data_IF_573103703349
#
_entry.id   IF_573103703349
#
_cell.length_a   1.000
_cell.length_b   1.000
_cell.length_c   1.000
_cell.angle_alpha   90.00
_cell.angle_beta   90.00
_cell.angle_gamma   90.00
#
_symmetry.space_group_name_H-M   'P 1'
#
loop_
_entity.id
_entity.type
_entity.pdbx_description
1 polymer ?
#
# COMPACT_ATOMS: atom_id res chain seq x y z
N UNK A 1 -1.86 -36.07 -12.69
CA UNK A 1 -1.38 -35.53 -13.39
C UNK A 1 -1.96 -34.90 -14.53
N UNK A 2 -3.13 -35.41 -14.99
CA UNK A 2 -3.94 -35.06 -16.11
C UNK A 2 -4.98 -33.73 -15.88
N UNK A 3 -5.29 -33.56 -14.86
CA UNK A 3 -6.15 -32.28 -14.55
C UNK A 3 -5.43 -30.62 -14.81
N UNK A 4 -4.13 -30.41 -14.60
CA UNK A 4 -3.91 -29.21 -15.02
C UNK A 4 -3.79 -29.33 -16.54
N UNK A 5 -3.36 -30.08 -17.07
CA UNK A 5 -3.65 -30.29 -18.57
C UNK A 5 -4.69 -29.86 -19.15
N UNK A 6 -5.85 -30.98 -18.86
CA UNK A 6 -6.89 -30.55 -19.65
C UNK A 6 -7.01 -29.46 -18.87
N UNK A 7 -7.38 -28.65 -17.84
CA UNK A 7 -7.88 -27.03 -17.61
C UNK A 7 -7.06 -26.30 -18.24
N UNK A 8 -5.47 -26.27 -18.63
CA UNK A 8 -5.19 -25.69 -19.73
C UNK A 8 -5.60 -25.55 -21.38
N UNK A 9 -6.04 -27.15 -21.66
CA UNK A 9 -6.55 -27.03 -22.72
C UNK A 9 -7.85 -26.28 -23.27
N UNK A 10 -8.63 -26.70 -21.66
CA UNK A 10 -9.78 -26.19 -22.00
C UNK A 10 -10.01 -24.18 -21.62
N UNK A 11 -9.00 -24.02 -21.21
CA UNK A 11 -9.01 -22.33 -20.92
C UNK A 11 -8.17 -21.92 -22.13
N UNK A 12 -7.49 -22.30 -22.76
CA UNK A 12 -6.89 -21.71 -23.96
C UNK A 12 -5.74 -20.50 -23.92
N UNK A 13 -6.33 -19.72 -24.36
CA UNK A 13 -5.44 -18.49 -24.30
C UNK A 13 -6.34 -17.31 -22.92
N UNK A 14 -6.98 -17.75 -22.49
CA UNK A 14 -7.38 -17.43 -20.61
C UNK A 14 -6.66 -18.54 -19.74
N UNK A 15 -6.37 -19.59 -20.04
CA UNK A 15 -5.24 -19.93 -19.34
C UNK A 15 -3.97 -18.94 -18.27
N UNK A 16 -4.06 -18.35 -17.70
CA UNK A 16 -2.91 -17.22 -17.02
C UNK A 16 -3.49 -15.89 -17.47
N UNK A 17 -5.01 -15.84 -17.74
CA UNK A 17 -5.24 -14.41 -17.71
C UNK A 17 -6.21 -14.61 -16.47
N UNK A 18 -5.71 -13.24 -15.40
CA UNK A 18 -6.32 -12.96 -14.37
C UNK A 18 -8.17 -13.09 -14.23
N UNK A 19 -8.95 -13.38 -13.56
CA UNK A 19 -10.10 -13.30 -14.16
C UNK A 19 -10.62 -12.17 -14.14
N UNK A 20 -10.96 -11.47 -15.30
CA UNK A 20 -11.39 -10.14 -15.18
C UNK A 20 -12.47 -9.31 -14.35
N UNK A 21 -12.63 -9.44 -13.00
CA UNK A 21 -13.38 -8.24 -12.60
C UNK A 21 -13.91 -7.39 -13.78
N UNK A 22 -14.70 -6.13 -13.53
CA UNK A 22 -15.34 -5.55 -14.49
C UNK A 22 -14.38 -4.32 -14.29
N UNK A 23 -13.30 -4.62 -13.32
CA UNK A 23 -12.02 -3.27 -13.34
C UNK A 23 -11.42 -3.86 -14.35
N UNK A 24 -10.79 -3.09 -15.60
CA UNK A 24 -9.67 -3.27 -15.97
C UNK A 24 -8.28 -3.31 -15.63
N UNK A 25 -7.56 -3.86 -15.70
CA UNK A 25 -6.11 -4.28 -15.48
C UNK A 25 -5.25 -2.86 -14.68
N UNK A 26 -5.56 -1.93 -16.06
CA UNK A 26 -4.57 -0.82 -16.27
C UNK A 26 -5.16 0.46 -14.93
N UNK A 27 -6.43 -0.01 -14.69
CA UNK A 27 -7.15 1.37 -13.59
C UNK A 27 -6.48 0.35 -11.86
N UNK A 28 -6.42 -0.80 -12.05
CA UNK A 28 -5.71 -1.29 -10.30
C UNK A 28 -4.48 -1.17 -10.71
N UNK A 29 -3.55 -1.21 -11.67
CA UNK A 29 -1.96 -0.72 -11.74
C UNK A 29 -1.93 0.47 -11.48
N UNK A 30 -2.69 1.32 -11.43
CA UNK A 30 -2.46 2.67 -11.52
C UNK A 30 -2.97 3.31 -9.92
N UNK A 31 -4.22 2.32 -9.75
CA UNK A 31 -4.52 3.51 -8.19
C UNK A 31 -3.68 2.28 -6.94
N UNK A 32 -3.06 1.14 -7.17
CA UNK A 32 -1.86 0.52 -6.62
C UNK A 32 -0.87 1.26 -6.76
N UNK A 33 -0.02 1.87 -7.90
CA UNK A 33 0.72 3.26 -7.82
C UNK A 33 0.92 4.25 -7.05
N UNK A 34 -0.72 5.28 -7.20
CA UNK A 34 -0.77 5.88 -6.30
C UNK A 34 -1.14 5.97 -4.71
N UNK A 35 -1.64 4.53 -4.56
CA UNK A 35 -1.82 4.16 -3.47
C UNK A 35 -0.88 3.79 -2.14
N UNK A 36 0.17 3.28 -3.29
CA UNK A 36 1.44 3.24 -2.79
C UNK A 36 2.02 4.23 -2.23
N UNK A 37 2.38 5.33 -3.43
CA UNK A 37 3.10 6.58 -3.02
C UNK A 37 1.85 7.48 -2.04
N UNK A 38 0.64 6.88 -1.78
CA UNK A 38 0.17 8.15 -0.70
C UNK A 38 0.65 7.42 0.69
N UNK A 39 0.80 6.22 0.93
CA UNK A 39 0.82 5.53 2.28
C UNK A 39 2.51 5.93 2.41
N UNK A 40 3.28 6.02 1.36
CA UNK A 40 5.01 6.85 1.91
C UNK A 40 4.93 7.97 2.39
N UNK A 41 4.22 9.32 1.71
CA UNK A 41 3.84 10.40 1.99
C UNK A 41 3.03 10.31 3.00
N UNK A 42 1.98 9.81 3.65
CA UNK A 42 1.41 9.53 4.90
C UNK A 42 2.49 9.31 5.99
N UNK A 43 2.97 8.37 5.93
CA UNK A 43 4.02 7.65 6.95
C UNK A 43 5.20 8.66 7.46
N UNK A 44 5.25 9.49 5.73
CA UNK A 44 6.60 10.52 5.86
C UNK A 44 5.71 11.81 6.76
N UNK A 45 4.25 12.52 6.56
CA UNK A 45 4.12 13.11 7.30
C UNK A 45 3.23 12.47 8.62
N UNK A 46 3.38 11.48 9.17
CA UNK A 46 3.36 11.19 10.72
C UNK A 46 4.23 11.19 11.38
N UNK A 47 5.49 10.99 10.82
CA UNK A 47 6.74 11.12 11.41
C UNK A 47 7.11 12.47 11.41
N UNK A 48 7.18 13.28 10.42
CA UNK A 48 7.52 14.67 10.90
C UNK A 48 6.70 15.20 11.77
N UNK A 49 5.24 15.04 12.04
CA UNK A 49 4.31 15.57 13.31
C UNK A 49 4.99 15.00 13.96
N UNK A 50 5.14 13.61 14.39
CA UNK A 50 5.49 13.26 15.27
C UNK A 50 6.34 13.69 16.02
N UNK A 51 7.87 14.09 14.92
CA UNK A 51 9.17 14.72 15.12
C UNK A 51 8.59 16.38 15.79
N UNK A 52 7.81 17.10 15.09
CA UNK A 52 7.16 18.52 15.33
C UNK A 52 7.28 18.36 16.53
N UNK A 53 6.12 17.71 17.22
CA UNK A 53 5.33 17.48 18.35
C UNK A 53 6.57 17.47 19.42
N UNK A 54 7.31 16.13 19.36
CA UNK A 54 8.31 15.37 20.21
C UNK A 54 9.23 16.47 20.51
N UNK A 55 9.71 17.28 19.72
CA UNK A 55 10.78 18.01 20.04
C UNK A 55 10.32 19.86 19.99
N UNK A 56 9.19 20.31 19.56
CA UNK A 56 8.56 21.82 19.92
C UNK A 56 7.94 21.61 21.21
N UNK A 57 7.48 20.59 21.65
CA UNK A 57 6.72 20.49 22.59
C UNK A 57 7.43 20.62 23.89
N UNK A 58 8.53 20.12 24.11
CA UNK A 58 9.57 20.21 25.19
C UNK A 58 10.34 21.76 24.93
N UNK A 59 10.35 22.03 23.88
CA UNK A 59 11.61 23.16 23.26
C UNK A 59 10.83 24.69 23.37
N UNK A 60 9.14 24.30 23.80
CA UNK A 60 8.34 25.32 23.89
C UNK A 60 7.61 25.47 25.45
N UNK A 61 7.95 24.47 26.05
CA UNK A 61 7.64 24.12 26.94
C UNK A 61 5.94 23.78 27.32
N UNK A 62 5.31 23.20 26.45
CA UNK A 62 4.32 22.49 26.48
C UNK A 62 3.98 21.34 27.35
N UNK A 63 5.16 20.54 27.30
CA UNK A 63 5.22 19.21 28.27
C UNK A 63 6.73 19.22 28.31
N UNK A 64 6.79 18.74 29.79
CA UNK A 64 8.38 17.78 30.21
C UNK A 64 8.12 16.54 30.17
N UNK A 65 9.38 15.91 29.32
CA UNK A 65 9.99 14.86 29.52
C UNK A 65 10.62 14.50 30.48
N UNK A 66 9.58 13.66 31.74
CA UNK A 66 10.00 12.92 32.72
C UNK A 66 10.86 11.89 32.63
N UNK A 67 12.51 11.64 32.29
CA UNK A 67 12.74 10.89 32.18
C UNK A 67 13.42 10.02 34.01
N UNK A 68 12.60 9.15 34.45
CA UNK A 68 12.81 8.84 35.41
C UNK A 68 14.36 7.84 35.54
#
# INVERSE_FOLDING_TARGET
>A
MGEAKRRKETLGEAYGQQQGGWLKKEQLLLIQKWVTRGTWLGIGLLVVIWLTVRFIGPSFGWWELTVN
#
